data_IF_527712842876
#
_entry.id   IF_527712842876
#
_cell.length_a   1.000
_cell.length_b   1.000
_cell.length_c   1.000
_cell.angle_alpha   90.00
_cell.angle_beta   90.00
_cell.angle_gamma   90.00
#
_symmetry.space_group_name_H-M   'P 1'
#
loop_
_entity.id
_entity.type
_entity.pdbx_description
1 polymer ?
#
# COMPACT_ATOMS: atom_id res chain seq x y z
N UNK A 1 14.56 -3.73 9.47
CA UNK A 1 13.51 -3.02 9.16
C UNK A 1 12.86 -3.88 8.41
N UNK A 2 11.61 -4.10 8.50
CA UNK A 2 11.05 -5.31 7.05
C UNK A 2 10.94 -4.87 5.44
N UNK A 3 11.27 -3.17 5.81
CA UNK A 3 11.39 -2.86 4.49
C UNK A 3 12.28 -3.62 3.60
N UNK A 4 13.53 -4.26 4.29
CA UNK A 4 14.54 -4.94 3.64
C UNK A 4 14.67 -6.33 3.12
N UNK A 5 13.58 -6.98 3.81
CA UNK A 5 13.15 -8.44 3.95
C UNK A 5 12.06 -8.53 2.79
N UNK A 6 13.05 -8.14 1.70
CA UNK A 6 12.05 -8.76 0.19
C UNK A 6 11.62 -10.17 0.21
N UNK A 7 11.67 -11.49 0.57
CA UNK A 7 10.72 -12.43 1.03
C UNK A 7 9.33 -12.31 1.84
N UNK A 8 9.33 -11.31 3.15
CA UNK A 8 8.31 -11.33 3.70
C UNK A 8 7.14 -10.06 2.83
N UNK A 9 7.69 -9.27 2.32
CA UNK A 9 6.81 -8.01 1.62
C UNK A 9 6.84 -8.64 -0.31
N UNK A 10 7.17 -9.66 -0.21
CA UNK A 10 6.97 -10.04 -1.81
C UNK A 10 5.95 -11.55 -1.64
N UNK A 11 5.75 -11.82 -0.36
CA UNK A 11 4.55 -12.88 -0.28
C UNK A 11 3.21 -12.13 0.46
N UNK A 12 3.70 -11.07 0.80
CA UNK A 12 2.33 -9.79 1.07
C UNK A 12 2.33 -9.70 0.45
N UNK A 13 2.69 -8.84 -0.92
CA UNK A 13 2.31 -8.81 -2.06
C UNK A 13 1.80 -9.56 -3.01
N UNK A 14 2.31 -10.80 -3.34
CA UNK A 14 1.40 -12.22 -3.79
C UNK A 14 -0.06 -12.20 -3.18
N UNK A 15 0.12 -12.79 -2.16
CA UNK A 15 -0.92 -13.18 -1.31
C UNK A 15 -2.39 -11.81 -1.46
N UNK A 16 -1.69 -10.40 -1.79
CA UNK A 16 -2.70 -9.52 -1.44
C UNK A 16 -3.30 -9.04 -3.24
N UNK A 17 -2.41 -10.06 -3.89
CA UNK A 17 -3.00 -9.65 -5.59
C UNK A 17 -3.83 -10.80 -5.88
N UNK A 18 -3.26 -12.24 -5.49
CA UNK A 18 -4.13 -13.63 -5.41
C UNK A 18 -5.40 -13.59 -4.34
N UNK A 19 -5.64 -12.16 -3.84
CA UNK A 19 -6.73 -12.76 -3.02
C UNK A 19 -6.34 -13.44 -1.56
N UNK A 20 -5.49 -14.09 -1.66
CA UNK A 20 -5.39 -14.96 -0.07
C UNK A 20 -5.33 -13.80 0.79
N UNK A 21 -5.88 -13.43 1.36
CA UNK A 21 -6.12 -12.23 2.78
C UNK A 21 -5.65 -12.85 4.21
N UNK A 22 -6.18 -13.89 4.06
CA UNK A 22 -5.49 -14.81 5.84
C UNK A 22 -4.23 -15.19 5.55
N UNK A 23 -3.87 -15.45 4.00
CA UNK A 23 -2.03 -15.89 3.95
C UNK A 23 -1.36 -14.33 4.19
N UNK A 24 -1.76 -13.05 3.30
CA UNK A 24 -1.42 -11.91 3.77
C UNK A 24 -1.36 -11.89 5.46
N UNK A 25 -2.23 -11.74 6.16
CA UNK A 25 -2.10 -11.56 7.33
C UNK A 25 -0.72 -12.41 8.45
N UNK A 26 -1.21 -14.10 7.52
CA UNK A 26 -0.10 -14.57 8.77
C UNK A 26 1.02 -14.15 8.16
N UNK A 27 1.22 -13.85 7.07
CA UNK A 27 2.73 -13.48 6.31
C UNK A 27 3.29 -12.38 7.30
N UNK A 28 2.03 -11.15 7.22
CA UNK A 28 2.48 -9.85 8.08
C UNK A 28 3.21 -10.06 9.64
N UNK A 29 2.18 -10.97 10.54
CA UNK A 29 2.22 -11.25 11.83
C UNK A 29 3.69 -12.43 11.93
N UNK A 30 3.58 -13.12 10.70
CA UNK A 30 5.29 -14.22 11.12
C UNK A 30 6.38 -12.79 10.84
N UNK A 31 6.01 -12.00 9.86
CA UNK A 31 6.92 -10.68 9.64
C UNK A 31 7.25 -9.40 10.80
N UNK A 32 6.71 -9.60 11.71
CA UNK A 32 6.06 -8.68 12.97
C UNK A 32 6.93 -9.78 13.93
N UNK A 33 6.88 -10.67 14.50
CA UNK A 33 8.16 -11.78 15.12
C UNK A 33 8.96 -11.35 15.24
N UNK A 34 9.57 -11.18 13.52
CA UNK A 34 11.28 -10.88 13.58
C UNK A 34 11.71 -9.64 13.36
N UNK A 35 10.53 -8.54 13.19
CA UNK A 35 10.17 -7.34 13.29
C UNK A 35 9.58 -6.69 14.00
N UNK A 36 9.74 -6.76 14.89
CA UNK A 36 8.39 -6.06 16.37
C UNK A 36 8.85 -4.41 15.97
N UNK A 37 7.50 -4.25 16.36
CA UNK A 37 6.75 -2.78 15.97
C UNK A 37 7.17 -2.51 14.53
N UNK A 38 7.28 -3.04 13.62
CA UNK A 38 7.28 -2.22 12.33
C UNK A 38 6.46 -1.69 11.55
N UNK A 39 6.05 -0.71 11.14
CA UNK A 39 5.13 -0.16 10.95
C UNK A 39 4.22 -0.54 9.81
N UNK A 40 5.60 -0.89 8.63
CA UNK A 40 4.33 -1.61 7.62
C UNK A 40 4.39 -2.80 7.46
N UNK A 41 4.78 -3.79 8.54
CA UNK A 41 3.49 -4.77 8.54
C UNK A 41 3.07 -4.91 9.25
N UNK A 42 2.53 -3.64 10.50
CA UNK A 42 1.31 -3.38 10.78
C UNK A 42 0.09 -2.93 10.10
N UNK A 43 0.79 -2.35 9.40
CA UNK A 43 -0.10 -1.68 8.03
C UNK A 43 -0.92 -2.71 7.21
N UNK A 44 0.04 -3.88 6.76
CA UNK A 44 -0.62 -4.92 5.97
C UNK A 44 -0.91 -5.66 6.66
N UNK A 45 -0.79 -5.99 7.94
CA UNK A 45 -1.49 -6.90 8.98
C UNK A 45 -3.40 -6.32 8.73
N UNK A 46 -3.07 -5.07 9.56
CA UNK A 46 -4.07 -4.41 9.55
C UNK A 46 -5.29 -4.35 8.24
N UNK A 47 -4.48 -3.81 6.99
CA UNK A 47 -5.19 -4.19 5.53
C UNK A 47 -5.58 -5.22 5.42
N UNK A 48 -5.03 -6.18 5.49
CA UNK A 48 -5.29 -7.64 5.33
C UNK A 48 -6.71 -8.41 6.16
N UNK A 49 -6.90 -7.74 7.49
CA UNK A 49 -7.66 -7.90 8.55
C UNK A 49 -9.12 -6.81 7.55
N UNK A 50 -8.64 -5.74 6.71
CA UNK A 50 -9.91 -5.27 6.34
C UNK A 50 -10.95 -5.70 5.04
N UNK A 51 -9.70 -6.52 4.22
CA UNK A 51 -9.85 -7.26 2.93
C UNK A 51 -10.70 -8.13 3.38
N UNK A 52 -10.38 -8.87 4.43
CA UNK A 52 -11.61 -10.31 5.47
C UNK A 52 -12.42 -9.62 5.65
N UNK A 53 -13.17 -9.03 5.68
CA UNK A 53 -14.40 -7.94 6.37
C UNK A 53 -14.47 -7.40 7.48
N UNK A 54 -13.59 -7.58 8.23
CA UNK A 54 -12.99 -7.10 9.77
C UNK A 54 -13.04 -5.10 9.68
N UNK A 55 -13.71 -4.78 8.86
CA UNK A 55 -13.89 -3.53 8.94
C UNK A 55 -13.56 -2.59 10.41
N UNK A 56 -14.08 -2.59 11.54
CA UNK A 56 -14.23 -2.04 12.68
C UNK A 56 -12.22 -2.43 13.24
N UNK A 57 -12.19 -3.68 13.47
CA UNK A 57 -11.01 -3.76 13.98
C UNK A 57 -9.68 -2.93 13.45
N UNK A 58 -9.82 -3.65 11.64
CA UNK A 58 -9.08 -3.23 11.15
C UNK A 58 -8.77 -1.42 11.07
N UNK A 59 -10.02 -0.70 10.92
CA UNK A 59 -9.74 0.88 11.18
C UNK A 59 -9.53 1.51 12.59
N UNK A 60 -9.57 0.66 13.53
CA UNK A 60 -8.39 0.71 14.89
C UNK A 60 -7.39 1.44 14.68
N UNK A 61 -6.60 -0.09 14.25
CA UNK A 61 -5.52 -0.23 13.66
C UNK A 61 -4.68 0.82 12.78
N UNK A 62 -5.17 1.01 12.00
CA UNK A 62 -4.72 1.87 10.71
C UNK A 62 -5.10 3.31 11.52
N UNK A 63 -6.03 3.67 12.14
CA UNK A 63 -5.82 5.55 12.82
C UNK A 63 -4.93 5.22 13.52
N UNK A 64 -4.22 4.26 14.34
CA UNK A 64 -2.63 4.80 15.40
C UNK A 64 -1.70 5.22 13.51
N UNK A 65 -1.34 4.42 12.44
CA UNK A 65 -0.85 3.93 11.69
C UNK A 65 -0.76 5.64 10.94
N UNK A 66 -1.61 6.06 10.67
CA UNK A 66 -2.63 7.70 10.18
C UNK A 66 -1.25 8.58 10.01
N UNK A 67 -0.55 8.85 11.27
CA UNK A 67 0.59 10.19 11.40
C UNK A 67 1.60 9.19 11.43
N UNK A 68 2.08 7.46 10.99
CA UNK A 68 3.43 7.25 10.61
C UNK A 68 3.73 7.87 9.60
N UNK A 69 5.20 8.52 9.33
CA UNK A 69 5.82 9.22 8.43
C UNK A 69 5.65 8.06 7.19
N UNK A 70 6.14 7.08 7.22
CA UNK A 70 6.14 5.65 5.95
C UNK A 70 5.15 5.65 5.51
N UNK A 71 4.09 5.17 6.01
CA UNK A 71 2.79 4.72 5.77
C UNK A 71 1.04 5.41 6.21
N UNK A 72 1.28 6.85 6.44
CA UNK A 72 0.82 7.49 6.71
C UNK A 72 -0.61 7.58 5.33
N UNK A 73 -0.08 7.98 4.18
CA UNK A 73 -0.60 7.63 3.10
C UNK A 73 -1.56 6.52 2.56
N UNK A 74 -0.97 5.30 2.99
CA UNK A 74 -1.74 4.11 2.60
C UNK A 74 -2.38 4.21 3.66
N UNK A 75 -2.66 4.48 5.54
CA UNK A 75 -3.34 4.03 6.28
C UNK A 75 -4.70 4.83 6.32
N UNK A 76 -4.19 6.32 5.49
CA UNK A 76 -5.08 7.65 5.64
C UNK A 76 -6.17 6.94 4.30
N UNK A 77 -5.63 6.37 3.23
CA UNK A 77 -6.50 5.69 1.97
C UNK A 77 -7.10 4.59 2.38
N UNK A 78 -6.38 3.43 2.97
CA UNK A 78 -7.18 2.40 3.89
C UNK A 78 -8.51 3.27 4.89
N UNK A 79 -8.25 3.90 5.74
CA UNK A 79 -9.44 4.69 6.34
C UNK A 79 -10.90 4.80 5.61
N UNK A 80 -10.35 5.93 4.76
CA UNK A 80 -11.17 6.07 3.96
C UNK A 80 -11.66 5.02 2.62
N UNK A 81 -11.34 3.41 2.44
CA UNK A 81 -11.87 2.70 2.01
C UNK A 81 -12.72 1.90 2.85
N UNK A 82 -12.22 1.94 4.49
CA UNK A 82 -13.22 1.15 5.07
C UNK A 82 -14.37 1.62 5.80
N UNK A 83 -14.40 2.98 5.36
CA UNK A 83 -15.45 3.86 6.32
C UNK A 83 -16.53 3.90 4.51
N UNK A 84 -15.65 3.37 3.50
CA UNK A 84 -17.15 3.11 2.25
C UNK A 84 -17.58 1.59 1.96
N UNK A 85 -16.68 0.80 3.51
CA UNK A 85 -17.00 -0.73 3.04
C UNK A 85 -17.76 -0.74 4.51
N UNK A 86 -17.75 0.33 5.26
CA UNK A 86 -19.07 0.06 7.01
C UNK A 86 -20.18 0.23 6.56
N UNK A 87 -21.19 -0.38 7.62
CA UNK A 87 -22.70 -0.57 7.23
C UNK A 87 -22.91 0.91 6.94
N UNK A 88 -22.55 1.96 8.04
CA UNK A 88 -22.73 3.29 7.92
C UNK A 88 -21.89 4.25 7.31
N UNK A 89 -21.82 5.12 5.95
CA UNK A 89 -20.98 5.41 5.38
C UNK A 89 -20.98 6.69 6.09
N UNK A 90 -19.76 6.87 6.88
CA UNK A 90 -19.24 8.51 7.73
C UNK A 90 -18.58 9.49 6.25
N UNK A 91 -19.51 10.28 5.87
CA UNK A 91 -19.22 10.65 4.87
C UNK A 91 -17.93 12.42 5.45
N UNK A 92 -18.40 12.52 6.69
CA UNK A 92 -17.73 13.57 7.51
C UNK A 92 -16.23 13.28 7.30
N UNK A 93 -15.98 11.98 8.25
CA UNK A 93 -14.61 11.45 7.79
C UNK A 93 -13.90 11.08 6.45
N UNK A 94 -14.70 10.80 5.67
CA UNK A 94 -13.98 10.67 4.89
C UNK A 94 -14.11 11.69 4.02
N UNK A 95 -14.17 13.18 3.93
CA UNK A 95 -13.90 14.37 3.69
C UNK A 95 -12.46 15.17 4.56
N UNK A 96 -12.73 14.89 5.67
CA UNK A 96 -11.41 14.77 6.73
C UNK A 96 -10.31 14.21 6.36
N UNK A 97 -10.22 13.03 6.15
CA UNK A 97 -9.18 11.87 5.03
C UNK A 97 -8.83 12.47 4.04
N UNK A 98 -9.82 12.90 3.39
CA UNK A 98 -9.47 13.06 2.07
C UNK A 98 -8.66 14.14 1.86
N UNK A 99 -8.77 15.74 3.10
CA UNK A 99 -7.89 16.93 3.37
C UNK A 99 -6.88 16.47 4.11
N UNK A 100 -6.86 15.43 4.76
CA UNK A 100 -5.06 15.52 5.48
C UNK A 100 -4.64 14.83 4.48
N UNK A 101 -5.06 13.58 3.16
CA UNK A 101 -3.98 12.94 2.30
C UNK A 101 -3.91 14.18 1.53
N UNK A 102 -4.71 14.98 1.54
CA UNK A 102 -3.92 16.03 0.01
C UNK A 102 -2.62 16.80 0.73
N UNK A 103 -2.86 17.31 2.18
CA UNK A 103 -1.35 17.65 2.56
C UNK A 103 -0.52 17.03 3.21
N UNK A 104 -0.74 15.59 3.26
CA UNK A 104 0.26 14.71 3.72
C UNK A 104 1.12 14.31 2.38
N UNK A 105 0.20 14.44 1.22
CA UNK A 105 0.66 13.63 -0.07
C UNK A 105 2.09 15.24 -0.01
N UNK A 106 1.68 16.45 -0.30
CA UNK A 106 2.35 17.41 -0.56
C UNK A 106 4.14 16.65 0.15
N UNK A 107 4.00 16.09 1.88
CA UNK A 107 5.70 16.00 2.44
C UNK A 107 5.41 14.52 2.03
N UNK A 108 4.60 14.15 1.47
CA UNK A 108 5.21 12.51 1.47
C UNK A 108 6.90 12.51 1.02
N UNK A 109 7.64 11.36 1.76
CA UNK A 109 8.46 10.60 1.31
C UNK A 109 8.44 9.77 0.16
N UNK A 110 9.67 8.99 -0.26
CA UNK A 110 9.51 8.25 -0.74
C UNK A 110 9.03 6.59 -0.72
N UNK A 111 9.13 6.36 0.49
CA UNK A 111 8.52 5.21 0.97
C UNK A 111 6.86 5.06 1.62
N UNK A 112 6.54 6.59 1.93
CA UNK A 112 5.21 6.71 2.25
C UNK A 112 4.46 6.77 0.91
N UNK A 113 5.05 7.23 -0.48
CA UNK A 113 4.78 7.02 -1.61
C UNK A 113 4.63 5.64 -2.55
N UNK A 114 5.63 4.90 -2.20
CA UNK A 114 5.35 3.71 -2.80
C UNK A 114 4.38 2.84 -1.65
N UNK A 115 4.52 2.61 -0.27
CA UNK A 115 3.23 1.93 -0.10
C UNK A 115 1.88 2.71 -0.44
N UNK A 116 1.74 3.65 -0.47
CA UNK A 116 0.11 4.69 -1.22
C UNK A 116 0.28 3.32 -2.60
N UNK A 117 1.24 3.58 -2.93
CA UNK A 117 1.05 2.96 -4.66
C UNK A 117 0.43 1.73 -4.62
N UNK A 118 1.16 0.49 -3.68
CA UNK A 118 1.21 -0.73 -3.44
C UNK A 118 0.08 -0.92 -3.08
N UNK A 119 -0.69 0.29 -1.78
CA UNK A 119 -2.29 -0.16 -1.85
C UNK A 119 -3.05 0.42 -2.95
N UNK A 120 -2.99 1.32 -3.66
CA UNK A 120 -3.23 1.58 -4.98
C UNK A 120 -3.82 0.51 -5.52
N UNK A 121 -2.77 -0.40 -5.98
CA UNK A 121 -2.68 -1.49 -6.76
C UNK A 121 -3.79 -2.09 -6.07
N UNK A 122 -3.36 -2.56 -5.10
CA UNK A 122 -4.35 -3.73 -4.33
C UNK A 122 -5.91 -3.53 -4.44
N UNK A 123 -5.70 -1.90 -4.49
CA UNK A 123 -7.83 -1.76 -4.63
C UNK A 123 -7.63 -1.52 -5.81
N UNK A 124 -7.31 -1.68 -6.71
CA UNK A 124 -7.75 -1.47 -8.41
C UNK A 124 -7.89 0.10 -9.22
N UNK A 125 -6.46 0.80 -7.91
CA UNK A 125 -7.05 2.05 -8.74
C UNK A 125 -5.51 2.17 -9.03
N UNK A 126 -5.35 1.94 -10.30
CA UNK A 126 -3.87 1.40 -11.17
C UNK A 126 -3.61 3.15 -11.75
N UNK A 127 -4.20 3.92 -12.25
CA UNK A 127 -4.18 5.15 -12.90
C UNK A 127 -3.68 6.14 -11.61
N UNK A 128 -4.26 5.81 -10.47
CA UNK A 128 -3.67 6.90 -9.60
C UNK A 128 -2.54 5.96 -8.66
N UNK A 129 -2.39 5.21 -8.95
CA UNK A 129 -0.75 4.13 -8.31
C UNK A 129 0.15 4.58 -9.31
N UNK A 130 0.04 4.68 -10.70
CA UNK A 130 0.84 5.62 -11.75
C UNK A 130 1.19 6.71 -11.18
N UNK A 131 0.43 7.59 -10.70
CA UNK A 131 1.06 9.42 -10.36
C UNK A 131 1.98 9.29 -8.84
N UNK A 132 2.07 8.10 -8.25
CA UNK A 132 2.31 7.46 -6.38
C UNK A 132 3.85 7.39 -7.24
N UNK A 133 4.01 6.33 -7.39
CA UNK A 133 5.32 5.64 -8.25
C UNK A 133 5.92 6.49 -8.73
N UNK A 134 4.74 7.13 -10.42
CA UNK A 134 6.36 8.09 -10.91
C UNK A 134 6.83 9.65 -10.44
N UNK A 135 5.99 9.77 -9.49
CA UNK A 135 6.56 10.67 -8.15
C UNK A 135 7.68 10.14 -7.39
N UNK A 136 7.15 9.04 -6.69
CA UNK A 136 8.41 8.34 -6.10
C UNK A 136 9.70 8.21 -6.88
N UNK A 137 9.78 7.30 -8.20
CA UNK A 137 11.04 7.44 -9.03
C UNK A 137 11.33 8.79 -9.42
N UNK A 138 11.01 9.37 -9.50
CA UNK A 138 11.42 11.18 -9.50
C UNK A 138 12.36 11.71 -8.60
N UNK A 139 11.87 11.45 -7.51
CA UNK A 139 12.43 11.51 -6.30
C UNK A 139 13.65 10.58 -5.96
N UNK A 140 13.58 9.34 -6.35
CA UNK A 140 14.58 8.36 -6.08
C UNK A 140 14.50 6.89 -6.96
N UNK A 141 14.96 6.60 -8.07
CA UNK A 141 14.76 5.64 -8.69
C UNK A 141 15.43 4.31 -7.97
N UNK A 142 14.11 3.68 -7.65
CA UNK A 142 15.00 2.42 -6.65
C UNK A 142 13.99 1.21 -7.80
N UNK A 143 15.11 -0.27 -7.24
CA UNK A 143 14.80 -1.32 -8.09
C UNK A 143 12.79 -1.57 -7.77
N UNK A 144 12.90 -1.36 -6.58
CA UNK A 144 11.64 -1.57 -6.09
C UNK A 144 10.42 -0.72 -6.66
N UNK A 145 11.17 0.44 -6.86
CA UNK A 145 9.83 1.29 -7.48
C UNK A 145 9.42 0.98 -9.29
N UNK A 146 10.72 0.54 -9.86
CA UNK A 146 10.65 0.35 -11.18
C UNK A 146 9.77 -1.06 -10.98
N UNK A 147 9.91 -1.99 -10.16
CA UNK A 147 9.23 -3.03 -10.10
C UNK A 147 7.48 -2.96 -9.66
N UNK A 148 7.16 -2.04 -9.07
CA UNK A 148 6.11 -1.95 -8.65
C UNK A 148 5.31 -1.02 -10.09
N UNK A 149 6.10 0.01 -10.95
CA UNK A 149 5.59 0.54 -11.82
C UNK A 149 5.16 -0.63 -13.10
N UNK A 150 6.12 -1.29 -13.34
CA UNK A 150 6.10 -2.31 -14.10
C UNK A 150 4.52 -3.60 -13.35
N UNK A 151 4.21 -3.73 -12.65
CA UNK A 151 3.27 -4.34 -12.07
C UNK A 151 1.91 -3.38 -12.43
N UNK A 152 2.02 -1.88 -12.17
CA UNK A 152 0.92 -1.37 -12.76
C UNK A 152 0.60 -0.47 -13.73
N UNK A 153 1.70 -1.03 -15.21
CA UNK A 153 1.56 -0.80 -16.43
C UNK A 153 0.77 -1.95 -17.22
N UNK A 154 1.51 -2.98 -16.16
CA UNK A 154 0.98 -4.57 -16.44
C UNK A 154 -1.06 -4.60 -16.50
N UNK A 155 -1.35 -4.50 -14.92
CA UNK A 155 -2.51 -4.61 -14.41
C UNK A 155 -3.31 -3.86 -14.95
N UNK A 156 -3.04 -2.31 -15.29
CA UNK A 156 -3.91 -1.61 -15.72
C UNK A 156 -4.20 -2.09 -17.47
N UNK A 157 -3.28 -2.83 -18.11
CA UNK A 157 -4.12 -3.78 -19.41
C UNK A 157 -3.64 -2.70 -20.51
N UNK A 158 -2.67 -1.92 -20.29
CA UNK A 158 -2.61 -0.24 -21.14
C UNK A 158 -0.95 -1.21 -22.34
N UNK A 159 -0.23 -1.25 -21.80
CA UNK A 159 0.96 -1.67 -22.49
C UNK A 159 2.22 -2.37 -21.81
N UNK A 160 1.52 -3.98 -22.11
CA UNK A 160 2.52 -5.60 -21.63
C UNK A 160 4.00 -5.16 -21.63
N UNK A 161 4.11 -4.06 -23.14
CA UNK A 161 6.06 -4.16 -23.39
C UNK A 161 6.21 -2.93 -22.29
N UNK A 162 5.45 -1.86 -22.07
CA UNK A 162 6.47 -0.93 -20.77
C UNK A 162 6.54 -1.75 -20.04
N UNK A 163 5.29 -2.96 -19.18
CA UNK A 163 5.76 -3.35 -18.02
C UNK A 163 7.01 -4.27 -18.27
N UNK A 164 6.92 -5.17 -19.11
CA UNK A 164 8.68 -5.85 -19.37
C UNK A 164 10.19 -4.54 -19.34
N UNK A 165 9.52 -3.69 -19.87
CA UNK A 165 10.58 -2.93 -19.95
C UNK A 165 11.51 -2.36 -18.47
N UNK A 166 10.54 -2.01 -17.33
CA UNK A 166 10.34 -1.62 -15.82
C UNK A 166 11.09 -2.68 -15.71
N UNK A 167 10.47 -4.32 -15.89
CA UNK A 167 11.40 -5.42 -15.03
C UNK A 167 13.00 -5.80 -15.16
N UNK A 168 12.96 -5.45 -16.61
CA UNK A 168 14.83 -5.68 -17.46
C UNK A 168 15.68 -4.52 -16.63
N UNK A 169 15.00 -2.66 -16.17
CA UNK A 169 15.68 -1.80 -15.83
C UNK A 169 16.02 -2.76 -14.27
N UNK A 170 15.10 -3.13 -13.64
CA UNK A 170 15.16 -3.47 -12.71
C UNK A 170 15.80 -4.00 -12.11
N UNK A 171 15.99 -5.23 -13.05
CA UNK A 171 17.01 -6.69 -12.80
C UNK A 171 18.67 -5.98 -13.20
N UNK A 172 18.70 -5.19 -13.54
CA UNK A 172 20.45 -4.32 -13.97
C UNK A 172 20.89 -3.54 -12.63
#
# INVERSE_FOLDING_TARGET
MAETDQVILGKINYYSREKYYSCMENAAIEGLQKYSNDVVLKFYKAFSVMLQGRIQESMRELDILKDKRDVNLCSTMALMYGHKHSQSVDKEAITELDAKLKEERKQAGELGLYYAALFLVHTGKYDKAREYVDRMLKMNPTKEGLVLKGWVEMMSNRDAKKAIKYFDDALQ
#
